data_IF_555790603390
#
_entry.id   IF_555790603390
#
_cell.length_a   1.000
_cell.length_b   1.000
_cell.length_c   1.000
_cell.angle_alpha   90.00
_cell.angle_beta   90.00
_cell.angle_gamma   90.00
#
_symmetry.space_group_name_H-M   'P 1'
#
loop_
_entity.id
_entity.type
_entity.pdbx_description
1 polymer ?
#
# COMPACT_ATOMS: atom_id res chain seq x y z
N UNK A 1 62.73 -23.93 -56.67
CA UNK A 1 61.72 -22.92 -56.07
C UNK A 1 61.15 -22.73 -55.11
N UNK A 2 61.08 -21.87 -54.13
CA UNK A 2 60.81 -22.35 -52.87
C UNK A 2 58.67 -22.04 -52.22
N UNK A 3 58.00 -21.99 -51.69
CA UNK A 3 56.65 -22.29 -51.22
C UNK A 3 55.78 -21.37 -51.13
N UNK A 4 54.86 -21.08 -51.18
CA UNK A 4 53.70 -19.47 -51.23
C UNK A 4 53.94 -18.98 -49.82
N UNK A 5 54.02 -17.88 -49.60
CA UNK A 5 54.30 -17.53 -47.96
C UNK A 5 52.73 -17.05 -47.50
N UNK A 6 52.91 -17.57 -46.09
CA UNK A 6 51.90 -17.22 -45.00
C UNK A 6 51.37 -16.17 -44.49
N UNK A 7 50.83 -15.60 -44.88
CA UNK A 7 50.16 -13.52 -44.51
C UNK A 7 49.89 -13.86 -43.22
N UNK A 8 50.21 -12.74 -42.19
CA UNK A 8 50.11 -13.47 -40.58
C UNK A 8 48.86 -12.07 -40.23
N UNK A 9 47.99 -12.75 -39.83
CA UNK A 9 47.27 -12.25 -38.70
C UNK A 9 46.17 -10.90 -38.40
N UNK A 10 45.15 -10.51 -39.28
CA UNK A 10 44.29 -9.92 -38.63
C UNK A 10 44.01 -10.03 -37.67
N UNK A 11 44.90 -9.70 -36.49
CA UNK A 11 44.02 -9.75 -35.11
C UNK A 11 43.18 -8.72 -34.58
N UNK A 12 41.46 -9.13 -35.43
CA UNK A 12 40.62 -8.68 -34.49
C UNK A 12 40.15 -8.91 -33.14
N UNK A 13 40.51 -8.39 -32.12
CA UNK A 13 40.04 -8.47 -30.76
C UNK A 13 39.24 -9.02 -30.83
N UNK A 14 38.24 -9.82 -30.02
CA UNK A 14 37.40 -9.72 -29.82
C UNK A 14 37.03 -8.41 -28.38
N UNK A 15 36.26 -7.56 -28.62
CA UNK A 15 35.74 -6.46 -28.01
C UNK A 15 35.00 -7.31 -27.08
N UNK A 16 35.85 -7.27 -25.71
CA UNK A 16 35.45 -8.25 -24.52
C UNK A 16 34.14 -7.43 -24.40
N UNK A 17 33.20 -7.38 -24.58
CA UNK A 17 31.62 -7.19 -24.20
C UNK A 17 31.96 -7.27 -22.77
N UNK A 18 31.53 -6.50 -21.86
CA UNK A 18 31.74 -6.18 -20.48
C UNK A 18 30.42 -6.90 -19.73
N UNK A 19 30.77 -7.97 -19.64
CA UNK A 19 30.01 -9.60 -18.90
C UNK A 19 29.29 -8.29 -18.13
N UNK A 20 28.14 -7.64 -18.39
CA UNK A 20 27.28 -7.25 -17.48
C UNK A 20 27.00 -8.31 -16.33
N UNK A 21 27.47 -8.27 -15.25
CA UNK A 21 27.30 -9.29 -13.97
C UNK A 21 25.48 -9.35 -13.64
N UNK A 22 25.08 -8.23 -14.05
CA UNK A 22 23.39 -8.66 -13.62
C UNK A 22 22.50 -8.32 -14.64
N UNK A 23 21.11 -9.35 -14.34
CA UNK A 23 19.88 -8.94 -15.41
C UNK A 23 19.55 -7.59 -15.94
N UNK A 24 20.86 -7.26 -16.89
CA UNK A 24 20.21 -5.61 -17.29
C UNK A 24 18.60 -5.73 -17.94
N UNK A 25 18.25 -6.74 -18.33
CA UNK A 25 16.26 -6.19 -18.62
C UNK A 25 15.64 -6.27 -17.24
N UNK A 26 16.65 -6.65 -15.63
CA UNK A 26 15.23 -6.15 -14.75
C UNK A 26 15.19 -4.49 -14.65
N UNK A 27 16.23 -3.99 -15.49
CA UNK A 27 15.98 -2.27 -15.53
C UNK A 27 15.64 -1.56 -16.89
N UNK A 28 15.25 -2.17 -17.90
CA UNK A 28 15.27 -2.36 -18.83
C UNK A 28 13.35 -2.38 -19.70
N UNK A 29 13.37 -3.60 -18.80
CA UNK A 29 11.59 -3.56 -18.55
C UNK A 29 10.63 -2.69 -18.06
N UNK A 30 9.52 -2.54 -18.58
CA UNK A 30 8.75 -1.59 -17.93
C UNK A 30 8.25 -1.50 -17.00
N UNK A 31 8.05 -2.05 -16.74
CA UNK A 31 7.81 -2.25 -14.59
C UNK A 31 9.61 -1.57 -13.87
N UNK A 32 10.34 -2.38 -14.51
CA UNK A 32 11.54 -1.98 -14.01
C UNK A 32 11.80 -0.39 -14.22
N UNK A 33 11.58 -0.04 -15.25
CA UNK A 33 11.64 1.75 -15.75
C UNK A 33 10.68 2.54 -14.66
N UNK A 34 9.48 2.42 -14.49
CA UNK A 34 8.52 2.49 -12.87
C UNK A 34 9.15 2.58 -11.95
N UNK A 35 9.73 1.19 -11.64
CA UNK A 35 10.44 1.38 -10.32
C UNK A 35 11.49 1.92 -10.14
N UNK A 36 12.84 2.51 -11.33
CA UNK A 36 13.34 3.59 -11.44
C UNK A 36 13.05 4.91 -11.00
N UNK A 37 11.70 4.91 -11.54
CA UNK A 37 10.93 6.57 -11.41
C UNK A 37 10.53 6.81 -10.21
N UNK A 38 9.87 5.87 -9.44
CA UNK A 38 9.73 5.31 -8.21
C UNK A 38 10.62 5.63 -7.14
N UNK A 39 11.76 5.18 -7.40
CA UNK A 39 12.81 5.41 -6.32
C UNK A 39 13.61 6.75 -6.39
N UNK A 40 13.27 7.58 -7.54
CA UNK A 40 13.73 8.61 -8.18
C UNK A 40 12.77 9.78 -7.37
N UNK A 41 11.53 9.98 -7.41
CA UNK A 41 10.37 10.31 -7.07
C UNK A 41 10.27 10.07 -5.54
N UNK A 42 10.18 8.99 -4.98
CA UNK A 42 10.94 9.44 -3.58
C UNK A 42 11.49 9.63 -2.70
N UNK A 43 12.83 9.73 -3.64
CA UNK A 43 14.19 10.33 -3.43
C UNK A 43 14.23 11.67 -3.23
N UNK A 44 13.55 12.51 -4.36
CA UNK A 44 13.41 13.78 -4.40
C UNK A 44 12.07 14.54 -3.15
N UNK A 45 11.23 13.54 -2.98
CA UNK A 45 10.20 13.83 -2.44
C UNK A 45 11.01 13.85 -0.56
N UNK A 46 11.78 12.90 0.13
CA UNK A 46 12.30 13.35 1.19
C UNK A 46 13.48 14.49 1.21
N UNK A 47 14.29 13.99 -0.03
CA UNK A 47 15.25 14.77 0.60
C UNK A 47 15.06 16.26 0.58
N UNK A 48 13.69 16.78 -0.29
CA UNK A 48 12.62 17.81 -0.05
C UNK A 48 12.81 18.87 1.15
N UNK A 49 12.13 17.23 2.11
CA UNK A 49 11.31 17.64 3.04
C UNK A 49 12.80 17.85 4.15
N UNK A 50 13.72 16.93 4.54
CA UNK A 50 14.94 17.04 4.94
C UNK A 50 15.26 18.40 4.87
N UNK A 51 15.85 18.97 3.53
CA UNK A 51 16.78 19.89 3.50
C UNK A 51 15.80 21.52 3.99
N UNK A 52 14.92 21.08 3.84
CA UNK A 52 14.09 22.44 4.83
C UNK A 52 13.23 22.03 6.67
N UNK A 53 14.00 20.90 6.77
CA UNK A 53 13.18 20.56 8.07
C UNK A 53 11.84 20.20 8.00
N UNK A 54 11.19 20.18 7.41
CA UNK A 54 9.73 20.30 7.19
C UNK A 54 8.97 18.83 7.70
N UNK A 55 9.10 17.89 8.82
CA UNK A 55 8.67 17.13 9.16
C UNK A 55 8.40 16.99 10.45
N UNK A 56 7.80 18.20 11.12
CA UNK A 56 7.75 18.23 12.48
C UNK A 56 6.51 17.70 13.12
N UNK A 57 6.24 16.78 14.12
CA UNK A 57 5.75 16.13 15.00
C UNK A 57 5.19 14.51 13.72
N UNK A 58 3.86 14.05 14.50
CA UNK A 58 3.82 12.50 14.30
C UNK A 58 3.35 12.45 12.89
N UNK A 59 2.76 13.49 12.22
CA UNK A 59 2.39 13.42 10.70
C UNK A 59 3.47 13.91 9.73
N UNK A 60 4.58 13.97 9.86
CA UNK A 60 5.47 14.49 9.55
C UNK A 60 6.35 13.33 9.54
N UNK A 61 6.58 12.43 10.92
CA UNK A 61 7.06 11.34 10.80
C UNK A 61 6.66 10.35 10.39
N UNK A 62 5.23 10.07 9.77
CA UNK A 62 4.57 9.03 9.18
C UNK A 62 4.68 9.46 7.64
N UNK A 63 4.95 10.61 7.10
CA UNK A 63 4.93 11.17 5.66
C UNK A 63 6.50 10.50 5.56
N UNK A 64 7.41 10.96 6.27
CA UNK A 64 8.86 10.55 6.29
C UNK A 64 9.02 8.82 5.91
N UNK A 65 8.52 7.81 7.31
CA UNK A 65 8.44 6.80 7.22
C UNK A 65 8.19 6.18 5.45
N UNK A 66 6.72 6.99 5.64
CA UNK A 66 6.30 6.46 3.98
C UNK A 66 7.16 6.67 3.06
N UNK A 67 7.71 7.75 2.97
CA UNK A 67 8.86 8.15 1.58
C UNK A 67 10.39 7.07 1.78
N UNK A 68 10.42 6.83 2.97
CA UNK A 68 12.03 6.57 3.15
C UNK A 68 11.79 4.89 3.28
N UNK A 69 10.44 4.39 3.73
CA UNK A 69 10.37 2.79 3.69
C UNK A 69 9.92 2.68 2.35
N UNK A 70 9.05 3.06 1.77
CA UNK A 70 8.64 2.78 0.23
C UNK A 70 10.20 2.87 -0.71
N UNK A 71 10.74 4.34 -0.44
CA UNK A 71 12.11 4.12 -1.21
C UNK A 71 12.89 2.64 -1.37
N UNK A 72 13.39 2.69 0.14
CA UNK A 72 14.21 1.60 0.92
C UNK A 72 14.02 -0.08 0.02
N UNK A 73 12.82 -0.25 0.48
CA UNK A 73 12.24 -1.36 -0.39
C UNK A 73 12.38 -1.70 -1.68
N UNK A 74 11.78 -0.68 -2.54
CA UNK A 74 11.59 -0.58 -3.92
C UNK A 74 13.59 -1.08 -4.45
N UNK A 75 14.62 -0.08 -4.08
CA UNK A 75 15.80 -0.43 -3.83
C UNK A 75 16.16 -1.82 -3.72
N UNK A 76 15.88 -2.15 -2.69
CA UNK A 76 15.90 -3.58 -2.80
C UNK A 76 14.99 -4.70 -3.39
N UNK A 77 13.87 -4.26 -4.12
CA UNK A 77 13.59 -5.06 -5.09
C UNK A 77 14.23 -5.20 -6.11
N UNK A 78 15.01 -3.89 -6.74
CA UNK A 78 15.42 -4.06 -7.87
C UNK A 78 17.04 -4.15 -7.67
N UNK A 79 17.45 -4.25 -6.51
CA UNK A 79 18.89 -5.13 -6.17
C UNK A 79 18.29 -6.66 -6.46
N UNK A 80 17.75 -7.38 -6.22
CA UNK A 80 17.46 -8.50 -5.51
C UNK A 80 17.43 -8.88 -7.48
N UNK A 81 16.40 -8.38 -8.10
CA UNK A 81 16.24 -8.26 -9.44
C UNK A 81 17.49 -8.64 -10.69
N UNK A 82 18.44 -7.44 -9.72
CA UNK A 82 19.13 -7.00 -11.38
C UNK A 82 20.27 -8.31 -10.56
N UNK A 83 20.53 -8.54 -9.53
CA UNK A 83 21.23 -9.81 -8.57
C UNK A 83 20.57 -11.03 -9.29
N UNK A 84 19.42 -11.31 -9.76
CA UNK A 84 18.71 -12.64 -10.04
C UNK A 84 18.62 -13.62 -9.21
N UNK A 85 18.37 -13.12 -7.57
CA UNK A 85 18.17 -13.81 -6.51
C UNK A 85 17.46 -13.85 -6.57
N UNK A 86 16.41 -14.16 -7.00
CA UNK A 86 14.79 -14.46 -6.79
C UNK A 86 14.65 -15.70 -6.18
N UNK A 87 15.48 -16.74 -6.63
CA UNK A 87 15.40 -17.65 -5.90
C UNK A 87 15.86 -18.21 -4.60
N UNK A 88 16.60 -17.65 -4.18
CA UNK A 88 17.20 -17.86 -2.83
C UNK A 88 16.36 -16.96 -1.82
N UNK A 89 15.47 -16.68 -1.91
CA UNK A 89 14.75 -15.65 -0.94
C UNK A 89 13.29 -16.87 -0.83
N UNK A 90 12.70 -16.92 0.71
CA UNK A 90 12.27 -17.68 0.85
C UNK A 90 10.73 -17.07 0.45
N UNK A 91 10.53 -16.33 -0.07
CA UNK A 91 9.47 -14.78 -0.33
C UNK A 91 9.08 -15.45 -1.78
N UNK A 92 7.43 -15.48 -2.41
CA UNK A 92 6.57 -15.57 -3.73
C UNK A 92 7.21 -13.86 -4.22
N UNK A 93 8.28 -14.36 -5.18
CA UNK A 93 8.99 -13.02 -6.10
C UNK A 93 7.59 -12.63 -6.97
N UNK A 94 6.68 -13.69 -7.32
CA UNK A 94 5.22 -13.33 -7.75
C UNK A 94 4.52 -12.44 -7.49
N UNK A 95 3.67 -13.12 -5.67
CA UNK A 95 3.21 -11.75 -5.02
C UNK A 95 3.93 -10.84 -4.18
N UNK A 96 4.96 -11.03 -4.09
CA UNK A 96 5.27 -10.02 -3.08
C UNK A 96 6.04 -8.58 -3.67
N UNK A 97 6.44 -8.22 -5.05
CA UNK A 97 6.32 -6.95 -5.43
C UNK A 97 5.29 -6.32 -5.54
N UNK A 98 4.11 -6.86 -6.50
CA UNK A 98 2.94 -6.22 -6.73
C UNK A 98 1.90 -6.10 -5.37
N UNK A 99 2.16 -6.83 -3.78
CA UNK A 99 1.85 -6.67 -3.42
C UNK A 99 2.29 -5.11 -2.39
N UNK A 100 4.05 -5.12 -2.55
CA UNK A 100 4.17 -3.86 -1.94
C UNK A 100 3.82 -3.10 -2.26
N UNK A 101 3.97 -3.02 -4.08
CA UNK A 101 3.95 -1.90 -4.54
C UNK A 101 2.13 -1.28 -4.44
N UNK A 102 1.48 -2.25 -4.35
CA UNK A 102 -0.22 -2.17 -3.43
C UNK A 102 0.08 -1.17 -2.11
N UNK A 103 0.82 -1.62 -1.45
CA UNK A 103 0.83 -1.19 -0.11
C UNK A 103 1.79 0.13 -0.43
N UNK A 104 2.71 0.46 -1.01
CA UNK A 104 3.22 2.03 -0.91
C UNK A 104 2.73 2.62 -1.58
N UNK A 105 1.63 2.42 -2.94
CA UNK A 105 0.66 3.18 -3.15
C UNK A 105 -0.18 3.98 -2.38
N UNK A 106 -0.44 3.22 -1.27
CA UNK A 106 -1.78 3.64 -0.44
C UNK A 106 -0.73 4.41 0.98
N UNK A 107 0.36 3.74 0.79
CA UNK A 107 1.23 4.84 1.90
C UNK A 107 1.63 6.08 1.24
N UNK A 108 1.77 5.98 0.11
CA UNK A 108 2.16 7.48 -0.38
C UNK A 108 1.01 7.90 -0.57
N UNK A 109 -0.24 7.69 -0.92
CA UNK A 109 -1.42 8.43 -1.02
C UNK A 109 -1.58 9.05 0.11
N UNK A 110 -1.50 8.42 1.32
CA UNK A 110 -2.04 8.72 2.55
C UNK A 110 -1.10 10.13 3.06
N UNK A 111 0.38 9.96 2.79
CA UNK A 111 1.53 10.98 2.89
C UNK A 111 1.16 12.17 2.10
N UNK A 112 0.54 12.17 0.73
CA UNK A 112 0.31 12.99 -0.14
C UNK A 112 -1.10 13.68 0.29
N UNK A 113 -2.16 13.32 0.75
CA UNK A 113 -2.96 13.74 1.10
C UNK A 113 -2.55 14.74 3.04
N UNK A 114 -1.73 13.76 3.67
CA UNK A 114 -1.42 14.39 5.09
C UNK A 114 -0.29 15.57 5.16
N UNK A 115 0.76 15.01 4.27
CA UNK A 115 1.38 16.28 4.35
C UNK A 115 1.05 18.12 3.98
N UNK A 116 0.25 17.78 2.69
CA UNK A 116 -0.01 19.59 2.10
C UNK A 116 -1.17 20.11 3.43
N UNK A 117 -2.03 18.78 4.22
CA UNK A 117 -2.85 19.39 5.49
C UNK A 117 -2.55 19.77 6.05
N UNK A 118 -1.03 19.48 6.54
CA UNK A 118 -0.38 19.58 8.39
C UNK A 118 0.38 20.99 7.66
N UNK A 119 1.04 21.05 6.42
CA UNK A 119 2.13 21.89 6.46
C UNK A 119 1.89 23.01 5.46
N UNK A 120 0.88 22.72 4.85
CA UNK A 120 0.81 23.59 3.65
C UNK A 120 -0.65 24.68 3.95
N UNK A 121 -1.31 24.05 4.48
CA UNK A 121 -2.86 25.06 4.99
C UNK A 121 -2.61 25.78 6.50
N UNK A 122 -2.24 24.82 7.44
CA UNK A 122 -1.61 25.24 8.40
C UNK A 122 -0.75 25.82 8.92
N UNK A 123 -0.05 26.17 8.25
CA UNK A 123 1.18 26.95 8.45
C UNK A 123 1.28 28.07 7.47
N UNK A 124 1.33 28.95 8.51
CA UNK A 124 1.53 30.61 8.01
C UNK A 124 2.89 31.11 6.94
N UNK A 125 3.09 30.16 6.72
CA UNK A 125 4.65 30.34 6.07
C UNK A 125 4.73 30.45 4.79
N UNK A 126 5.37 31.52 4.55
CA UNK A 126 5.04 32.40 3.23
C UNK A 126 6.28 32.47 2.32
N UNK A 127 6.67 32.21 1.14
CA UNK A 127 7.60 32.35 0.30
C UNK A 127 8.47 30.92 -0.13
N UNK A 128 9.74 30.94 -0.10
CA UNK A 128 10.09 29.72 -0.74
C UNK A 128 9.93 28.42 -0.07
N UNK A 129 10.22 28.19 1.62
CA UNK A 129 10.06 27.11 2.35
C UNK A 129 8.39 26.45 1.93
N UNK A 130 7.44 27.20 1.15
CA UNK A 130 6.13 26.51 0.93
C UNK A 130 6.37 25.96 -0.54
N UNK A 131 7.34 26.90 -1.43
CA UNK A 131 7.50 26.07 -2.53
C UNK A 131 8.04 24.74 -2.60
N UNK A 132 8.70 24.22 -1.37
CA UNK A 132 9.46 23.24 -1.11
C UNK A 132 8.38 22.17 -0.74
N UNK A 133 7.45 22.88 -0.12
CA UNK A 133 6.39 21.76 0.51
C UNK A 133 5.16 21.31 -0.55
N UNK A 134 5.23 22.47 -1.69
CA UNK A 134 4.16 22.05 -2.61
C UNK A 134 4.99 21.17 -3.51
N UNK A 135 6.27 21.31 -4.12
CA UNK A 135 7.20 20.35 -4.34
C UNK A 135 7.23 19.02 -3.74
N UNK A 136 7.57 18.73 -2.29
CA UNK A 136 7.56 17.71 -1.99
C UNK A 136 6.14 16.54 -2.14
N UNK A 137 4.99 17.77 -2.32
CA UNK A 137 3.50 17.20 -2.61
C UNK A 137 3.34 16.53 -3.83
N UNK A 138 3.76 17.73 -4.76
CA UNK A 138 3.82 16.75 -6.21
C UNK A 138 4.68 15.88 -6.30
N UNK A 139 5.86 15.88 -5.94
CA UNK A 139 6.54 14.44 -5.96
C UNK A 139 6.19 13.16 -5.21
N UNK A 140 5.82 13.37 -4.28
CA UNK A 140 4.44 12.12 -3.23
C UNK A 140 3.53 12.01 -4.13
N UNK A 141 2.63 13.14 -4.20
CA UNK A 141 1.84 12.26 -5.73
C UNK A 141 2.15 11.86 -7.03
N UNK A 142 3.55 12.03 -7.54
CA UNK A 142 3.94 11.23 -8.59
C UNK A 142 4.60 9.89 -8.39
N UNK A 143 5.21 9.61 -7.07
CA UNK A 143 5.65 8.34 -6.31
C UNK A 143 4.25 7.77 -6.17
N UNK A 144 3.60 7.74 -6.24
CA UNK A 144 2.20 7.21 -5.63
C UNK A 144 1.42 6.87 -6.80
N UNK A 145 1.00 7.81 -8.31
CA UNK A 145 1.02 7.17 -9.35
C UNK A 145 1.94 6.19 -10.17
N UNK A 146 2.89 6.32 -9.56
CA UNK A 146 4.06 5.40 -10.36
C UNK A 146 3.79 4.03 -9.67
N UNK A 147 3.55 3.91 -8.06
CA UNK A 147 3.35 2.97 -7.76
C UNK A 147 1.95 2.46 -8.23
N UNK A 148 1.30 3.13 -8.48
CA UNK A 148 -0.68 2.38 -9.26
C UNK A 148 -0.35 1.89 -10.30
N UNK A 149 0.76 2.76 -11.31
CA UNK A 149 1.21 2.41 -12.51
C UNK A 149 1.98 1.25 -12.29
N UNK A 150 2.43 0.47 -11.73
CA UNK A 150 3.30 -1.00 -11.18
C UNK A 150 2.41 -1.90 -11.41
N UNK A 151 0.97 -1.50 -9.81
CA UNK A 151 0.00 -2.36 -9.59
C UNK A 151 -0.60 -2.52 -10.69
N UNK A 152 -0.71 -1.20 -12.24
CA UNK A 152 -1.96 -1.99 -12.86
C UNK A 152 -1.47 -2.72 -14.08
N UNK A 153 -0.32 -2.82 -14.11
CA UNK A 153 0.81 -3.20 -15.70
C UNK A 153 1.14 -4.74 -14.77
N UNK A 154 1.11 -4.77 -13.38
CA UNK A 154 1.78 -6.27 -12.60
C UNK A 154 0.47 -7.17 -12.63
N UNK A 155 -0.87 -6.68 -12.87
CA UNK A 155 -2.13 -7.05 -12.80
C UNK A 155 -2.31 -8.31 -13.84
N UNK A 156 -3.09 -9.48 -13.03
CA UNK A 156 -3.59 -10.72 -13.87
C UNK A 156 -3.74 -10.38 -15.26
N UNK A 157 -3.65 -10.54 -16.36
CA UNK A 157 -4.45 -10.78 -17.50
C UNK A 157 -4.99 -11.95 -17.73
N UNK A 158 -6.10 -12.11 -18.29
CA UNK A 158 -7.37 -13.16 -18.14
C UNK A 158 -6.62 -14.28 -19.49
N UNK A 159 -6.12 -15.42 -18.15
CA UNK A 159 -5.31 -16.46 -19.34
C UNK A 159 -4.07 -16.82 -18.83
N UNK A 160 -3.59 -15.47 -18.01
CA UNK A 160 -2.43 -16.06 -17.66
C UNK A 160 -1.63 -16.60 -15.68
N UNK A 161 -1.15 -17.57 -16.01
CA UNK A 161 -0.61 -17.84 -14.58
C UNK A 161 0.04 -16.86 -13.91
N UNK A 162 -0.90 -16.18 -12.99
CA UNK A 162 0.05 -15.38 -12.14
C UNK A 162 -0.83 -15.32 -10.65
N UNK A 163 0.28 -15.08 -9.61
CA UNK A 163 -0.13 -14.98 -8.25
C UNK A 163 -1.37 -14.34 -7.80
N UNK A 164 -1.58 -14.98 -6.95
CA UNK A 164 -2.91 -14.57 -5.83
C UNK A 164 -3.19 -13.18 -6.32
N UNK A 165 -2.57 -12.51 -5.89
CA UNK A 165 -1.83 -11.01 -5.37
C UNK A 165 -2.18 -9.96 -6.73
N UNK A 166 -1.87 -10.45 -7.64
CA UNK A 166 -2.30 -10.01 -8.83
C UNK A 166 -3.67 -9.56 -9.64
N UNK A 167 -4.43 -10.84 -8.68
CA UNK A 167 -6.25 -10.38 -8.73
C UNK A 167 -6.87 -9.54 -7.96
N UNK A 168 -7.81 -9.35 -8.97
CA UNK A 168 -8.49 -7.80 -8.17
C UNK A 168 -9.00 -8.25 -6.54
N UNK A 169 -9.72 -9.68 -6.09
CA UNK A 169 -9.80 -9.77 -4.66
C UNK A 169 -8.26 -9.66 -3.71
N UNK A 170 -7.16 -10.47 -4.42
CA UNK A 170 -5.76 -9.80 -4.05
C UNK A 170 -5.89 -8.10 -3.39
N UNK A 171 -5.76 -7.83 -4.75
CA UNK A 171 -5.54 -5.84 -4.22
C UNK A 171 -6.51 -5.87 -3.26
N UNK A 172 -8.00 -5.82 -3.29
CA UNK A 172 -8.60 -5.47 -2.39
C UNK A 172 -8.59 -5.56 -0.95
N UNK A 173 -7.89 -6.76 -0.81
CA UNK A 173 -7.47 -7.60 0.89
C UNK A 173 -5.98 -6.28 1.29
N UNK A 174 -5.69 -6.34 0.21
CA UNK A 174 -4.34 -5.04 0.86
C UNK A 174 -5.11 -3.82 1.34
N UNK A 175 -6.01 -3.24 0.41
CA UNK A 175 -6.64 -2.19 0.69
C UNK A 175 -7.41 -2.39 2.01
N UNK A 176 -8.55 -3.12 2.65
CA UNK A 176 -9.08 -3.60 3.35
C UNK A 176 -8.02 -3.28 4.82
N UNK A 177 -7.06 -4.23 4.61
CA UNK A 177 -6.02 -4.02 5.61
C UNK A 177 -5.30 -2.73 6.21
N UNK A 178 -5.55 -1.87 5.18
CA UNK A 178 -4.86 -0.72 4.92
C UNK A 178 -5.41 0.42 5.28
N UNK A 179 -6.69 -0.18 4.91
CA UNK A 179 -8.06 0.87 5.87
C UNK A 179 -8.16 0.78 6.91
N UNK A 180 -8.18 -0.79 7.75
CA UNK A 180 -8.07 -0.84 8.87
C UNK A 180 -7.36 -0.36 9.70
N UNK A 181 -6.00 -0.29 9.34
CA UNK A 181 -4.77 0.15 10.14
C UNK A 181 -4.88 2.10 10.26
N UNK A 182 -5.61 2.36 9.39
CA UNK A 182 -6.02 3.78 9.51
C UNK A 182 -7.20 4.13 10.58
N UNK A 183 -8.08 2.63 10.24
CA UNK A 183 -9.14 2.90 11.96
C UNK A 183 -8.20 2.16 12.82
N UNK A 184 -7.12 1.91 13.04
CA UNK A 184 -6.34 1.84 14.36
C UNK A 184 -5.81 2.79 14.78
N UNK A 185 -5.36 3.67 14.05
CA UNK A 185 -4.63 5.10 14.10
C UNK A 185 -5.99 6.07 15.32
N UNK A 186 -6.95 6.15 14.48
CA UNK A 186 -7.73 7.23 14.93
C UNK A 186 -8.48 6.51 16.72
N UNK A 187 -8.54 4.92 16.20
CA UNK A 187 -9.23 4.58 17.45
C UNK A 187 -8.77 4.85 18.36
N UNK A 188 -6.97 4.40 18.52
CA UNK A 188 -6.51 4.79 19.57
C UNK A 188 -6.14 5.71 20.41
N UNK A 189 -5.99 6.70 19.72
CA UNK A 189 -5.28 8.02 20.25
C UNK A 189 -6.93 9.14 19.94
N UNK A 190 -7.59 9.80 20.88
CA UNK A 190 -7.98 9.29 22.01
C UNK A 190 -8.95 7.77 21.67
N UNK A 191 -8.37 7.31 22.91
CA UNK A 191 -9.01 5.77 23.12
C UNK A 191 -10.38 6.26 23.05
N UNK A 192 -11.75 6.11 21.86
CA UNK A 192 -12.92 6.26 21.78
C UNK A 192 -13.71 5.14 22.18
N UNK A 193 -13.04 3.73 22.40
CA UNK A 193 -13.97 2.21 22.28
C UNK A 193 -14.06 2.08 24.03
N UNK A 194 -13.71 2.81 25.06
CA UNK A 194 -13.40 1.90 25.89
C UNK A 194 -15.22 2.11 26.68
N UNK A 195 -16.08 2.95 26.78
CA UNK A 195 -17.02 3.47 27.59
C UNK A 195 -17.79 2.87 27.26
N UNK A 196 -18.13 1.96 26.29
CA UNK A 196 -19.45 1.12 26.07
C UNK A 196 -19.14 -0.08 25.37
N UNK A 197 -19.83 -1.16 26.02
CA UNK A 197 -19.45 -2.71 25.39
C UNK A 197 -19.72 -2.51 23.43
N UNK A 198 -20.71 -1.87 23.42
CA UNK A 198 -21.06 -1.47 21.44
C UNK A 198 -19.45 -1.63 21.03
N UNK A 199 -18.93 -0.59 21.56
CA UNK A 199 -17.66 0.35 20.53
C UNK A 199 -16.70 -0.84 20.89
N UNK A 200 -16.56 -1.82 21.84
CA UNK A 200 -15.97 -2.84 21.83
C UNK A 200 -15.82 -3.82 20.82
N UNK A 201 -17.27 -4.40 21.12
CA UNK A 201 -17.47 -4.98 19.47
C UNK A 201 -16.87 -4.67 18.08
N UNK A 202 -16.88 -3.20 17.88
CA UNK A 202 -17.19 -2.75 17.06
C UNK A 202 -15.21 -3.15 16.60
N UNK A 203 -14.58 -2.59 17.61
CA UNK A 203 -12.89 -2.79 17.51
C UNK A 203 -12.94 -4.18 17.23
N UNK A 204 -13.63 -5.20 17.92
CA UNK A 204 -13.53 -6.87 18.15
C UNK A 204 -13.14 -7.09 16.69
N UNK A 205 -14.54 -6.67 15.83
CA UNK A 205 -14.48 -6.83 14.23
C UNK A 205 -13.63 -6.28 13.47
N UNK A 206 -12.99 -5.10 13.81
CA UNK A 206 -11.79 -4.57 12.77
C UNK A 206 -10.72 -5.37 13.07
N UNK A 207 -10.21 -5.85 14.41
CA UNK A 207 -9.22 -6.53 14.20
C UNK A 207 -9.10 -8.06 13.97
N UNK A 208 -10.36 -8.87 14.30
CA UNK A 208 -10.96 -10.21 13.47
C UNK A 208 -10.56 -9.91 11.74
N UNK A 209 -11.01 -8.84 11.64
CA UNK A 209 -11.41 -9.25 9.84
C UNK A 209 -9.87 -8.70 9.19
N UNK A 210 -9.18 -7.54 10.30
CA UNK A 210 -7.81 -7.22 10.11
C UNK A 210 -6.68 -8.89 10.00
N UNK A 211 -6.82 -9.28 11.35
CA UNK A 211 -6.00 -10.78 11.16
C UNK A 211 -6.40 -11.38 10.20
N UNK A 212 -7.26 -11.93 10.20
CA UNK A 212 -8.07 -12.70 9.08
C UNK A 212 -7.70 -12.58 7.30
N UNK A 213 -7.80 -11.06 7.29
CA UNK A 213 -7.34 -10.52 5.74
C UNK A 213 -5.83 -10.61 5.85
N UNK A 214 -5.03 -10.42 6.54
CA UNK A 214 -3.25 -10.33 6.73
C UNK A 214 -2.78 -11.68 6.89
N UNK A 215 -3.25 -12.47 7.26
CA UNK A 215 -3.13 -14.03 7.35
C UNK A 215 -3.29 -14.88 6.26
N UNK A 216 -4.44 -14.36 5.09
CA UNK A 216 -4.62 -14.60 3.71
C UNK A 216 -3.76 -14.01 2.76
N UNK A 217 -2.79 -12.68 3.31
CA UNK A 217 -2.09 -12.01 2.57
C UNK A 217 -0.69 -12.65 2.67
N UNK A 218 -0.14 -12.96 3.82
CA UNK A 218 0.99 -13.78 4.29
C UNK A 218 1.09 -15.39 3.74
N UNK A 219 -0.11 -16.10 3.65
CA UNK A 219 0.21 -16.94 2.94
C UNK A 219 0.27 -17.58 1.55
N UNK A 220 -0.54 -16.32 0.70
CA UNK A 220 0.22 -15.87 -0.09
C UNK A 220 1.33 -15.52 -0.60
N UNK A 221 2.05 -14.53 -0.30
CA UNK A 221 3.28 -14.26 -0.40
C UNK A 221 4.56 -15.59 0.32
N UNK A 222 3.95 -16.12 1.20
CA UNK A 222 4.77 -17.59 1.23
C UNK A 222 4.72 -18.79 0.82
N UNK A 223 3.43 -18.77 -0.40
CA UNK A 223 2.79 -20.11 -0.91
C UNK A 223 2.61 -20.83 -0.39
N UNK A 224 2.18 -20.47 1.29
CA UNK A 224 1.88 -21.63 1.96
C UNK A 224 0.46 -22.04 2.19
N UNK A 225 -0.09 -21.58 1.01
CA UNK A 225 -1.35 -22.22 0.74
C UNK A 225 -2.17 -22.96 0.68
N UNK A 226 -0.83 -24.40 0.81
CA UNK A 226 -1.81 -25.49 0.78
C UNK A 226 -1.81 -26.03 2.46
N UNK A 227 -1.33 -24.92 3.15
CA UNK A 227 -1.32 -25.58 4.72
C UNK A 227 -2.95 -25.68 5.09
N UNK A 228 -3.84 -25.01 4.61
CA UNK A 228 -5.11 -24.94 4.50
C UNK A 228 -6.07 -26.51 4.65
N UNK A 229 -6.52 -26.91 5.89
CA UNK A 229 -7.38 -28.02 6.10
C UNK A 229 -8.28 -28.07 4.70
N UNK A 230 -8.96 -26.85 4.30
CA UNK A 230 -10.34 -26.60 3.31
C UNK A 230 -9.31 -26.40 1.95
N UNK A 231 -10.34 -25.92 1.18
CA UNK A 231 -9.74 -25.43 0.31
C UNK A 231 -10.12 -24.09 0.08
N UNK A 232 -8.85 -23.46 -0.56
CA UNK A 232 -8.25 -22.21 -0.46
C UNK A 232 -9.52 -21.25 -0.56
N UNK A 233 -10.08 -21.52 -1.83
CA UNK A 233 -11.23 -20.28 -2.49
C UNK A 233 -12.70 -20.59 -1.87
N UNK A 234 -12.83 -21.77 -1.14
CA UNK A 234 -14.34 -21.89 0.10
C UNK A 234 -13.50 -20.77 1.15
N UNK A 235 -12.10 -21.33 1.59
CA UNK A 235 -12.28 -20.21 2.88
C UNK A 235 -12.62 -18.92 2.72
N UNK A 236 -11.73 -18.73 1.44
CA UNK A 236 -11.72 -16.92 0.97
C UNK A 236 -13.64 -16.84 0.96
N UNK A 237 -14.20 -17.62 -0.10
CA UNK A 237 -15.46 -16.67 0.25
C UNK A 237 -16.11 -16.63 1.63
N UNK A 238 -15.97 -17.90 2.61
CA UNK A 238 -16.52 -17.87 3.36
C UNK A 238 -16.13 -16.71 4.66
N UNK A 239 -14.86 -16.45 4.74
CA UNK A 239 -14.32 -15.00 5.72
C UNK A 239 -14.83 -13.79 4.83
N UNK A 240 -14.76 -14.20 3.26
CA UNK A 240 -15.29 -12.39 3.17
C UNK A 240 -16.73 -12.44 3.39
N UNK A 241 -17.68 -13.41 3.41
CA UNK A 241 -19.17 -13.24 3.43
C UNK A 241 -19.14 -12.91 5.36
N UNK A 242 -18.60 -13.61 6.15
CA UNK A 242 -18.75 -13.17 7.59
C UNK A 242 -18.02 -11.74 7.87
N UNK A 243 -17.18 -11.59 7.00
CA UNK A 243 -16.15 -9.98 7.37
C UNK A 243 -17.16 -8.91 7.08
N UNK A 244 -17.98 -8.85 5.24
CA UNK A 244 -19.00 -8.33 5.51
C UNK A 244 -20.12 -7.97 6.45
N UNK A 245 -20.41 -9.61 7.04
CA UNK A 245 -21.49 -8.91 7.98
C UNK A 245 -21.55 -8.75 9.67
N UNK A 246 -20.05 -8.89 9.86
CA UNK A 246 -19.30 -7.88 11.10
C UNK A 246 -19.46 -6.34 10.82
N UNK A 247 -18.83 -6.24 9.74
CA UNK A 247 -18.65 -5.04 9.58
C UNK A 247 -19.73 -4.19 9.08
N UNK A 248 -21.04 -4.52 8.50
CA UNK A 248 -22.43 -4.34 8.55
C UNK A 248 -22.79 -4.08 9.59
N UNK A 249 -22.85 -4.73 11.32
CA UNK A 249 -23.12 -4.50 12.30
C UNK A 249 -22.31 -3.15 13.02
N UNK A 250 -21.10 -3.55 12.76
CA UNK A 250 -20.06 -2.17 13.49
C UNK A 250 -20.40 -0.79 12.20
N UNK A 251 -20.66 -0.78 11.06
CA UNK A 251 -21.14 0.56 10.73
C UNK A 251 -22.55 0.69 11.12
N UNK A 252 -23.56 0.53 11.48
CA UNK A 252 -24.90 0.62 12.32
C UNK A 252 -24.19 1.48 13.52
N UNK A 253 -23.49 0.05 14.09
CA UNK A 253 -23.28 0.45 15.60
C UNK A 253 -22.32 1.61 16.22
N UNK A 254 -21.73 2.06 15.10
CA UNK A 254 -20.38 3.08 15.70
C UNK A 254 -20.80 4.29 15.44
N UNK A 255 -22.00 4.73 14.36
CA UNK A 255 -22.22 6.05 14.20
C UNK A 255 -23.52 6.25 15.33
N UNK A 256 -24.22 5.32 15.75
CA UNK A 256 -25.53 5.31 16.65
C UNK A 256 -24.69 5.69 17.51
N UNK A 257 -23.78 5.19 18.12
CA UNK A 257 -23.38 5.46 19.86
C UNK A 257 -22.66 6.47 19.79
N UNK A 258 -21.76 6.89 18.46
CA UNK A 258 -20.69 8.05 18.80
C UNK A 258 -21.81 9.93 18.45
N UNK A 259 -22.53 9.36 17.57
CA UNK A 259 -23.46 10.71 17.04
C UNK A 259 -24.69 10.47 17.48
N UNK A 260 -25.67 9.82 17.71
CA UNK A 260 -26.95 9.67 18.56
C UNK A 260 -27.26 10.37 19.93
N UNK A 261 -27.59 11.71 20.05
CA UNK A 261 -27.85 12.32 21.81
C UNK A 261 -28.54 11.26 22.67
N UNK A 262 -29.34 10.12 21.80
CA UNK A 262 -30.20 9.34 23.13
C UNK A 262 -29.23 8.07 23.28
N UNK A 263 -27.86 7.73 22.67
CA UNK A 263 -26.62 7.20 23.39
C UNK A 263 -25.78 7.59 23.82
N UNK A 264 -25.46 9.23 24.43
CA UNK A 264 -24.57 9.75 24.76
C UNK A 264 -23.69 10.61 23.87
N UNK A 265 -23.82 10.07 22.66
CA UNK A 265 -22.52 10.88 21.20
C UNK A 265 -23.83 12.37 21.01
N UNK A 266 -22.34 12.92 20.09
CA UNK A 266 -22.49 14.08 19.84
C UNK A 266 -22.48 14.25 18.41
N UNK A 267 -23.42 14.88 17.78
CA UNK A 267 -23.76 14.68 16.33
C UNK A 267 -23.56 15.87 15.65
N UNK A 268 -22.99 16.93 15.99
CA UNK A 268 -22.70 18.16 16.04
C UNK A 268 -21.14 18.42 15.74
N UNK A 269 -20.53 19.10 15.19
CA UNK A 269 -18.80 19.48 15.17
C UNK A 269 -18.95 20.34 16.40
N UNK A 270 -18.17 20.37 17.64
CA UNK A 270 -18.24 21.09 18.77
C UNK A 270 -17.00 22.54 18.10
N UNK A 271 -17.55 23.89 18.61
CA UNK A 271 -17.16 24.90 18.47
C UNK A 271 -15.68 25.21 18.56
N UNK A 272 -15.13 24.29 20.13
CA UNK A 272 -13.74 24.38 19.99
C UNK A 272 -13.03 23.56 18.68
N UNK A 273 -13.76 22.82 18.28
CA UNK A 273 -13.17 22.44 17.35
C UNK A 273 -12.70 23.28 15.86
N UNK A 274 -13.08 24.40 15.62
CA UNK A 274 -13.74 25.25 14.65
C UNK A 274 -12.55 25.42 13.93
N UNK A 275 -10.99 25.81 15.06
CA UNK A 275 -10.15 26.20 14.19
C UNK A 275 -8.85 25.52 14.70
N UNK A 276 -9.12 23.80 14.37
CA UNK A 276 -8.33 23.05 14.63
C UNK A 276 -8.53 21.56 13.35
N UNK A 277 -7.46 21.44 12.66
CA UNK A 277 -7.69 20.44 11.58
C UNK A 277 -7.35 19.21 11.86
N UNK A 278 -8.14 18.17 12.18
CA UNK A 278 -7.89 16.92 13.40
C UNK A 278 -7.98 16.91 14.39
N UNK A 279 -9.48 17.59 14.68
CA UNK A 279 -10.15 17.63 16.19
C UNK A 279 -10.43 16.19 16.75
N UNK A 280 -10.95 15.50 17.54
CA UNK A 280 -11.27 14.44 18.06
C UNK A 280 -12.41 14.00 18.04
N UNK A 281 -13.48 15.22 17.35
CA UNK A 281 -14.87 14.49 16.66
C UNK A 281 -14.20 14.18 15.33
N UNK A 282 -13.47 15.13 14.60
CA UNK A 282 -13.30 15.06 13.47
C UNK A 282 -12.78 13.38 13.05
N UNK A 283 -11.71 12.89 13.75
CA UNK A 283 -11.26 11.51 14.03
C UNK A 283 -12.61 10.53 14.36
N UNK A 284 -13.75 10.82 15.29
CA UNK A 284 -14.50 9.43 15.62
C UNK A 284 -15.74 9.84 13.54
N UNK A 285 -15.57 10.67 12.71
CA UNK A 285 -16.15 11.01 11.72
C UNK A 285 -15.32 9.98 10.76
N UNK A 286 -13.82 10.17 10.84
CA UNK A 286 -13.30 9.42 9.89
C UNK A 286 -13.07 8.14 10.08
N UNK A 287 -13.15 7.67 11.13
CA UNK A 287 -13.75 6.23 11.84
C UNK A 287 -15.09 5.68 10.93
N UNK A 288 -15.75 6.40 11.03
CA UNK A 288 -17.16 5.90 10.62
C UNK A 288 -16.91 6.27 9.05
N UNK A 289 -16.70 6.99 8.42
CA UNK A 289 -16.16 6.88 7.09
C UNK A 289 -15.54 5.91 6.23
N UNK A 290 -13.99 5.28 7.18
CA UNK A 290 -13.43 4.21 7.03
C UNK A 290 -13.97 3.12 7.28
N UNK A 291 -15.22 2.88 7.66
CA UNK A 291 -15.46 1.91 8.44
C UNK A 291 -16.18 1.83 7.19
N UNK A 292 -17.55 2.52 6.95
CA UNK A 292 -18.18 1.74 5.77
C UNK A 292 -17.17 2.00 4.04
N UNK A 293 -16.81 2.60 4.28
CA UNK A 293 -15.67 2.42 3.16
C UNK A 293 -15.19 1.05 3.03
N UNK A 294 -14.44 0.58 4.18
CA UNK A 294 -14.33 -0.92 4.47
C UNK A 294 -15.03 -2.04 3.77
N UNK A 295 -16.30 -2.15 4.42
CA UNK A 295 -17.52 -2.37 4.24
C UNK A 295 -17.40 -2.60 2.69
N UNK A 296 -18.09 -1.35 1.92
CA UNK A 296 -17.70 -1.56 0.57
C UNK A 296 -16.40 -2.48 -0.15
N UNK A 297 -15.44 -2.19 0.49
CA UNK A 297 -14.35 -3.36 -0.10
C UNK A 297 -14.59 -4.14 0.13
N UNK A 298 -14.61 -5.20 1.39
CA UNK A 298 -15.12 -6.37 1.35
C UNK A 298 -16.56 -6.57 1.23
N UNK A 299 -17.49 -5.78 0.56
CA UNK A 299 -18.36 -5.97 -0.17
C UNK A 299 -18.15 -6.30 -1.53
N UNK A 300 -17.51 -5.63 -2.72
CA UNK A 300 -16.66 -5.33 -3.46
C UNK A 300 -15.85 -7.21 -3.73
N UNK A 301 -15.20 -7.24 -3.02
CA UNK A 301 -14.10 -8.68 -2.71
C UNK A 301 -14.77 -10.15 -2.56
N UNK A 302 -16.17 -9.63 -2.32
CA UNK A 302 -17.22 -10.80 -2.08
C UNK A 302 -17.63 -10.83 -3.53
N UNK A 303 -18.06 -10.27 -4.12
CA UNK A 303 -18.96 -10.04 -5.46
C UNK A 303 -17.77 -10.09 -6.60
N UNK A 304 -16.11 -9.89 -6.69
CA UNK A 304 -15.42 -10.32 -7.66
C UNK A 304 -15.11 -11.26 -7.28
N UNK A 305 -14.62 -12.73 -5.46
CA UNK A 305 -14.63 -13.43 -5.19
C UNK A 305 -15.59 -14.42 -5.86
N UNK A 306 -16.86 -14.20 -5.81
CA UNK A 306 -18.58 -15.20 -6.19
C UNK A 306 -18.24 -15.12 -7.58
N UNK A 307 -17.96 -14.08 -8.56
CA UNK A 307 -17.85 -14.21 -10.13
C UNK A 307 -16.34 -15.41 -10.56
N UNK A 308 -15.42 -15.12 -9.39
CA UNK A 308 -14.34 -15.67 -10.05
C UNK A 308 -14.80 -17.51 -9.93
N UNK A 309 -15.53 -17.54 -8.32
CA UNK A 309 -15.94 -19.01 -8.64
C UNK A 309 -16.82 -19.90 -9.23
N UNK A 310 -18.07 -18.59 -9.92
CA UNK A 310 -19.14 -19.43 -10.51
C UNK A 310 -18.86 -19.01 -12.26
N UNK A 311 -17.82 -18.93 -12.11
CA UNK A 311 -17.39 -18.47 -14.07
C UNK A 311 -16.22 -19.81 -14.05
N UNK A 312 -15.77 -20.15 -13.54
CA UNK A 312 -14.64 -21.31 -13.05
C UNK A 312 -15.22 -22.60 -13.16
N UNK A 313 -16.33 -22.82 -12.29
CA UNK A 313 -17.23 -23.96 -11.75
C UNK A 313 -18.36 -24.27 -13.77
#
# INVERSE_FOLDING_TARGET
MPPPSVSPGDSTMPVQRVKSVGNTQALTSQVGIIRLLELLFACVTFSLVVHRGGWDGRNGDWCMFCWCFCFAVTLLVLVVEFAGLQHRIPVSWRNFPITFAMYASLMCLSASVIYPVTYIQNSGVRGQVKDYHIAATVFSCLTCLAYMAEVTLTRAKPGEVTGYMATTPGLLKVVETFVACIIFVFISDPVSYDRQEALKWCLAVYCICFILSLVVIVLCIGECTGWLPCAFNKFLSGYTLLAVLMYATATIIWPIYKFDRKQGGQPNRPSYCQNQSFCDWDKLVAIAVLTAINLLVYLADLVYSARLIFIQA
#
